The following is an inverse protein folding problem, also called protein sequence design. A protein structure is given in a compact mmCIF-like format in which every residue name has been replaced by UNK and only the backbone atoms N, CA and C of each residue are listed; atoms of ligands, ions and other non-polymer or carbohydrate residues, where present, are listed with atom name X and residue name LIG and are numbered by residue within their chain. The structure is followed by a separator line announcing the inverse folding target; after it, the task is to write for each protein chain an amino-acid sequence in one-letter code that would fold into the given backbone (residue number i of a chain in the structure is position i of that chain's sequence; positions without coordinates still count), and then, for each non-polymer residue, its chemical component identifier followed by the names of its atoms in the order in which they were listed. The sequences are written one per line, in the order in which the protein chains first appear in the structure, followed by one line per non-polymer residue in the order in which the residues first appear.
data_IF_569670441455
#
_entry.id   IF_569670441455
#
_cell.length_a   1.000
_cell.length_b   1.000
_cell.length_c   1.000
_cell.angle_alpha   90.00
_cell.angle_beta   90.00
_cell.angle_gamma   90.00
#
_symmetry.space_group_name_H-M   'P 1'
#
loop_
_entity.id
_entity.type
_entity.pdbx_description
1 polymer ?
#
# COMPACT_ATOMS: atom_id res chain seq x y z
N UNK A 1 -34.07 -36.76 5.18
CA UNK A 1 -32.74 -36.83 4.59
C UNK A 1 -32.66 -34.86 4.56
N UNK A 2 -31.76 -35.05 5.71
CA UNK A 2 -31.00 -33.26 5.76
C UNK A 2 -29.58 -33.38 4.75
N UNK A 3 -29.93 -32.41 4.14
CA UNK A 3 -28.56 -31.88 3.25
C UNK A 3 -27.97 -30.98 3.73
N UNK A 4 -26.81 -31.56 4.32
CA UNK A 4 -25.46 -30.79 4.69
C UNK A 4 -25.26 -29.38 3.55
N UNK A 5 -25.65 -28.30 3.62
CA UNK A 5 -25.04 -27.04 2.94
C UNK A 5 -23.45 -27.07 3.12
N UNK A 6 -22.61 -27.57 2.94
CA UNK A 6 -21.17 -27.20 3.16
C UNK A 6 -21.11 -25.82 2.63
N UNK A 7 -21.10 -25.13 3.73
CA UNK A 7 -20.40 -23.85 3.52
C UNK A 7 -18.76 -23.86 2.82
N UNK A 8 -18.87 -23.24 1.34
CA UNK A 8 -17.20 -23.38 1.05
C UNK A 8 -16.76 -22.13 2.18
N UNK A 9 -15.84 -22.97 2.77
CA UNK A 9 -14.73 -21.39 3.05
C UNK A 9 -14.31 -21.16 1.52
N UNK A 10 -14.68 -19.46 1.62
CA UNK A 10 -14.11 -18.87 0.37
C UNK A 10 -12.84 -18.62 1.16
N UNK A 11 -11.48 -19.20 0.93
CA UNK A 11 -10.56 -18.36 1.02
C UNK A 11 -10.14 -17.04 0.25
N UNK A 12 -10.23 -16.30 1.08
CA UNK A 12 -10.11 -14.85 0.30
C UNK A 12 -8.58 -15.22 -0.57
N UNK A 13 -9.00 -14.40 -1.82
CA UNK A 13 -7.68 -14.50 -2.90
C UNK A 13 -6.26 -13.58 -2.49
N UNK A 14 -5.08 -14.18 -2.62
CA UNK A 14 -4.10 -13.65 -1.36
C UNK A 14 -3.88 -12.16 -1.63
N UNK A 15 -4.65 -11.07 -2.57
CA UNK A 15 -4.20 -10.26 -2.41
C UNK A 15 -5.69 -9.42 -1.96
N UNK A 16 -6.34 -9.88 -1.44
CA UNK A 16 -8.02 -9.53 -0.01
C UNK A 16 -7.10 -9.50 0.74
N UNK A 17 -6.90 -10.84 1.44
CA UNK A 17 -5.88 -11.14 2.38
C UNK A 17 -4.69 -9.91 3.22
N UNK A 18 -3.83 -10.00 1.94
CA UNK A 18 -2.82 -9.02 2.02
C UNK A 18 -3.78 -7.72 2.32
N UNK A 19 -4.44 -6.85 1.69
CA UNK A 19 -5.05 -5.82 1.90
C UNK A 19 -5.66 -5.52 3.22
N UNK A 20 -6.51 -6.58 4.08
CA UNK A 20 -6.93 -6.90 4.95
C UNK A 20 -5.77 -6.42 5.92
N UNK A 21 -5.01 -7.37 6.07
CA UNK A 21 -3.94 -7.29 7.10
C UNK A 21 -3.34 -5.88 7.04
N UNK A 22 -2.92 -5.37 5.82
CA UNK A 22 -2.35 -3.87 6.29
C UNK A 22 -3.13 -2.95 6.73
N UNK A 23 -4.67 -3.20 6.58
CA UNK A 23 -5.27 -2.27 6.69
C UNK A 23 -5.49 -2.18 8.49
N UNK A 24 -5.58 -3.45 8.60
CA UNK A 24 -5.92 -3.81 10.49
C UNK A 24 -4.27 -3.27 10.82
N UNK A 25 -3.42 -3.12 10.18
CA UNK A 25 -2.14 -2.93 10.67
C UNK A 25 -2.12 -1.52 11.33
N UNK A 26 -2.33 -0.65 10.20
CA UNK A 26 -2.21 0.64 10.31
C UNK A 26 -4.04 1.28 11.17
N UNK A 27 -4.80 0.52 11.43
CA UNK A 27 -5.80 0.67 12.34
C UNK A 27 -5.39 0.32 13.98
N UNK A 28 -4.71 -0.49 14.11
CA UNK A 28 -4.13 -1.10 15.40
C UNK A 28 -2.72 -0.07 15.64
N UNK A 29 -1.90 0.34 14.97
CA UNK A 29 -0.30 1.06 14.67
C UNK A 29 -0.59 2.63 14.67
N UNK A 30 -0.70 3.40 15.80
CA UNK A 30 -0.51 4.40 15.46
C UNK A 30 0.99 5.09 14.03
N UNK A 31 0.53 6.18 13.41
CA UNK A 31 2.15 6.30 12.57
C UNK A 31 2.31 6.99 13.83
N UNK A 32 3.98 6.64 13.62
CA UNK A 32 5.26 7.00 14.23
C UNK A 32 6.08 7.12 13.59
N UNK A 33 6.97 8.60 12.98
CA UNK A 33 7.88 8.57 12.70
C UNK A 33 9.30 8.04 13.97
N UNK A 34 9.87 7.18 13.78
CA UNK A 34 10.38 6.98 12.27
C UNK A 34 9.91 5.15 11.72
N UNK A 35 9.27 4.67 12.66
CA UNK A 35 8.98 3.45 13.21
C UNK A 35 8.15 2.66 12.61
N UNK A 36 6.83 3.68 12.23
CA UNK A 36 5.62 3.10 11.35
C UNK A 36 5.43 3.89 10.33
N UNK A 37 6.37 4.35 9.30
CA UNK A 37 6.63 5.42 8.45
C UNK A 37 6.15 4.80 6.63
N UNK A 38 5.75 5.64 6.33
CA UNK A 38 4.85 4.58 4.75
C UNK A 38 5.94 4.52 4.10
N UNK A 39 7.22 4.89 3.82
CA UNK A 39 7.82 4.05 2.89
C UNK A 39 7.76 1.98 3.66
N UNK A 40 7.96 2.22 4.89
CA UNK A 40 8.23 0.84 5.50
C UNK A 40 6.73 0.15 5.07
N UNK A 41 5.59 1.06 5.21
CA UNK A 41 4.57 0.23 5.06
C UNK A 41 4.39 -0.44 3.44
N UNK A 42 4.69 0.61 2.60
CA UNK A 42 4.57 -0.03 1.38
C UNK A 42 5.50 -0.98 1.26
N UNK A 43 6.78 -1.25 1.23
CA UNK A 43 7.76 -2.67 1.84
C UNK A 43 7.14 -3.40 2.20
N UNK A 44 6.42 -3.13 3.31
CA UNK A 44 6.17 -4.76 4.16
C UNK A 44 4.62 -5.11 3.59
N UNK A 45 4.43 -4.33 2.96
CA UNK A 45 2.88 -4.78 1.59
C UNK A 45 3.55 -5.52 0.79
N UNK A 46 4.58 -5.22 0.05
CA UNK A 46 5.40 -5.86 -1.53
C UNK A 46 5.91 -6.99 -0.42
N UNK A 47 6.95 -7.31 0.30
CA UNK A 47 7.22 -8.29 0.80
C UNK A 47 6.39 -9.26 0.96
N UNK A 48 5.50 -8.93 1.52
CA UNK A 48 4.32 -10.07 2.29
C UNK A 48 3.38 -10.66 0.73
N UNK A 49 3.28 -9.90 -0.14
CA UNK A 49 2.96 -10.45 -1.46
C UNK A 49 3.92 -10.74 -2.41
N UNK A 50 5.08 -10.51 -2.59
CA UNK A 50 5.90 -11.36 -3.61
C UNK A 50 6.74 -12.61 -3.02
N UNK A 51 6.47 -12.52 -1.80
CA UNK A 51 7.49 -13.13 -0.61
C UNK A 51 8.41 -13.64 -0.52
N UNK A 52 9.23 -12.30 -1.33
CA UNK A 52 10.64 -11.81 -1.09
C UNK A 52 10.85 -10.96 -0.23
N UNK A 53 12.00 -10.42 0.27
CA UNK A 53 12.86 -9.52 1.37
C UNK A 53 13.40 -8.93 0.83
N UNK A 54 13.44 -7.36 0.65
CA UNK A 54 14.49 -6.32 0.64
C UNK A 54 15.55 -6.37 1.53
N UNK A 55 16.42 -6.46 1.44
CA UNK A 55 17.40 -6.54 2.51
C UNK A 55 18.61 -5.26 2.77
N UNK A 56 18.26 -4.40 1.85
CA UNK A 56 18.59 -2.91 2.54
C UNK A 56 17.93 -1.75 2.94
N UNK A 57 17.03 -2.62 4.68
CA UNK A 57 15.79 -1.94 4.83
C UNK A 57 16.50 -0.41 5.13
N UNK A 58 16.37 0.63 4.86
CA UNK A 58 16.10 1.86 5.63
C UNK A 58 16.83 1.97 7.13
N UNK A 59 17.51 2.15 7.84
CA UNK A 59 17.80 2.77 9.13
C UNK A 59 17.10 3.45 9.89
N UNK A 60 16.99 3.58 10.83
CA UNK A 60 15.56 4.49 11.58
C UNK A 60 16.45 6.36 11.36
N UNK A 61 17.85 6.21 11.56
CA UNK A 61 18.37 7.77 10.63
C UNK A 61 18.08 7.87 9.09
N UNK A 62 18.52 7.14 8.47
CA UNK A 62 18.03 7.19 7.03
C UNK A 62 16.58 7.59 6.74
N UNK A 63 15.55 7.00 7.89
CA UNK A 63 14.01 7.39 7.32
C UNK A 63 13.98 8.90 8.04
N UNK A 64 14.52 9.23 9.13
CA UNK A 64 14.83 10.57 9.59
C UNK A 64 14.87 11.39 8.92
N UNK A 65 16.30 11.35 7.90
CA UNK A 65 17.16 12.06 7.26
C UNK A 65 15.82 12.45 6.02
N UNK A 66 15.36 11.49 5.36
CA UNK A 66 14.42 11.32 4.54
C UNK A 66 13.10 12.10 4.40
N UNK A 67 12.65 11.62 5.84
CA UNK A 67 11.51 12.26 6.08
C UNK A 67 11.33 13.71 6.19
N UNK A 68 12.36 14.65 5.75
CA UNK A 68 12.76 15.85 5.83
C UNK A 68 12.42 16.32 4.56
N UNK A 69 12.73 15.95 3.65
CA UNK A 69 12.10 15.69 2.44
C UNK A 69 10.75 15.05 1.77
N UNK A 70 9.98 16.04 1.24
CA UNK A 70 8.14 15.71 1.51
C UNK A 70 8.63 14.95 0.23
N UNK A 71 9.33 14.28 -0.42
CA UNK A 71 9.14 13.00 -1.52
C UNK A 71 10.40 11.88 -1.93
N UNK A 72 11.00 12.59 -0.12
CA UNK A 72 12.29 11.26 0.26
C UNK A 72 11.45 9.99 -0.05
N UNK A 73 10.49 10.08 0.50
CA UNK A 73 9.12 8.70 0.49
C UNK A 73 9.44 7.77 -0.51
N UNK A 74 8.96 8.79 -1.98
CA UNK A 74 8.93 7.84 -2.84
C UNK A 74 10.42 7.35 -3.11
N UNK A 75 11.55 8.10 -2.95
CA UNK A 75 12.46 7.31 -3.48
C UNK A 75 13.52 6.38 -3.29
N UNK A 76 13.03 6.35 -1.90
CA UNK A 76 13.12 4.86 -0.83
C UNK A 76 12.02 4.09 -1.30
N UNK A 77 11.08 4.26 -1.75
CA UNK A 77 10.06 3.02 -2.15
C UNK A 77 10.28 2.21 -3.62
N UNK A 78 10.77 3.79 -4.31
CA UNK A 78 10.79 2.87 -5.83
C UNK A 78 12.21 2.30 -6.16
N UNK A 79 13.43 2.35 -5.18
CA UNK A 79 13.86 1.00 -5.81
C UNK A 79 13.59 0.06 -5.19
N UNK A 80 13.21 0.17 -3.70
CA UNK A 80 13.20 -1.27 -3.03
C UNK A 80 12.08 -1.70 -3.78
N UNK A 81 10.17 -0.91 -4.06
CA UNK A 81 9.10 -1.55 -5.29
C UNK A 81 10.07 -2.47 -6.09
N UNK A 82 11.21 -1.90 -6.54
CA UNK A 82 11.53 -1.88 -8.28
C UNK A 82 11.88 -3.48 -7.67
N UNK A 83 12.86 -3.56 -7.07
CA UNK A 83 13.75 -4.59 -6.51
C UNK A 83 13.21 -6.37 -5.98
N UNK A 84 11.68 -5.71 -5.42
CA UNK A 84 10.86 -6.90 -5.65
C UNK A 84 9.89 -6.85 -6.16
N UNK A 85 10.45 -6.48 -7.51
CA UNK A 85 9.93 -6.86 -8.75
C UNK A 85 8.14 -6.19 -8.75
N UNK A 86 8.30 -5.17 -8.05
CA UNK A 86 6.73 -4.05 -8.23
C UNK A 86 7.23 -3.34 -9.80
N UNK A 87 6.35 -3.22 -10.42
CA UNK A 87 6.84 -2.50 -12.07
C UNK A 87 6.16 -0.73 -11.81
N UNK A 88 6.59 0.05 -11.87
CA UNK A 88 5.86 1.62 -12.07
C UNK A 88 4.75 1.28 -12.81
N UNK A 89 3.69 2.13 -12.42
CA UNK A 89 2.81 2.60 -13.58
C UNK A 89 2.05 3.83 -13.51
N UNK A 90 1.63 4.46 -14.46
CA UNK A 90 1.41 6.04 -14.52
C UNK A 90 -0.20 6.27 -14.65
N UNK A 91 -0.78 5.06 -15.05
CA UNK A 91 -1.88 5.02 -15.46
C UNK A 91 -2.66 3.78 -15.15
N UNK A 92 -4.14 3.36 -15.24
CA UNK A 92 -4.64 1.89 -14.96
C UNK A 92 -4.28 1.26 -13.02
N UNK A 93 -4.40 1.61 -12.66
CA UNK A 93 -4.70 2.00 -11.04
C UNK A 93 -5.75 0.70 -11.00
N UNK A 94 -5.21 -0.15 -9.97
CA UNK A 94 -6.36 -0.67 -9.83
C UNK A 94 -6.06 -1.50 -8.23
N UNK A 95 -6.82 -2.46 -8.10
CA UNK A 95 -7.01 -2.69 -6.26
C UNK A 95 -6.39 -3.50 -6.13
N UNK A 96 -5.56 -3.20 -5.17
CA UNK A 96 -4.32 -3.53 -4.50
C UNK A 96 -2.66 -3.27 -4.81
N UNK A 97 -3.18 -2.16 -6.17
CA UNK A 97 -1.61 -1.42 -6.11
C UNK A 97 -1.67 -0.59 -5.15
N UNK A 98 -0.47 -0.19 -5.29
CA UNK A 98 0.56 0.42 -4.36
C UNK A 98 0.71 1.63 -4.47
N UNK A 99 0.77 2.94 -4.15
CA UNK A 99 0.73 4.34 -4.84
C UNK A 99 1.24 5.37 -3.01
N UNK A 100 1.72 6.24 -3.70
CA UNK A 100 2.02 7.56 -2.80
C UNK A 100 0.93 8.79 -3.14
N UNK A 101 0.42 9.04 -2.93
CA UNK A 101 -0.94 10.23 -3.11
C UNK A 101 -0.15 11.42 -2.18
N UNK A 102 -0.44 12.51 -2.97
CA UNK A 102 -0.21 13.62 -2.01
C UNK A 102 -1.36 15.13 -2.66
N UNK A 103 -1.82 15.81 -1.73
CA UNK A 103 -2.56 16.60 -1.96
C UNK A 103 -2.21 18.03 -1.38
N UNK A 104 -2.74 19.20 -1.36
CA UNK A 104 -3.24 20.51 -0.62
C UNK A 104 -3.62 19.87 0.54
N UNK A 105 -4.64 18.78 0.81
CA UNK A 105 -5.17 18.83 2.17
C UNK A 105 -4.22 17.58 2.85
N UNK A 106 -3.76 16.68 2.06
CA UNK A 106 -2.61 15.20 2.62
C UNK A 106 -1.33 15.47 2.10
N UNK A 107 -0.34 15.51 3.52
CA UNK A 107 1.35 15.29 2.40
C UNK A 107 1.21 13.91 2.00
N UNK A 108 2.26 13.81 1.05
CA UNK A 108 2.88 12.69 0.77
C UNK A 108 2.71 11.06 1.55
N UNK A 109 1.76 10.52 1.77
CA UNK A 109 1.33 9.40 2.43
C UNK A 109 1.42 7.94 1.60
N UNK A 110 1.63 7.15 1.99
CA UNK A 110 1.39 5.79 1.44
C UNK A 110 -0.06 5.39 1.38
N UNK A 111 -0.25 4.82 0.32
CA UNK A 111 -1.82 4.75 0.02
C UNK A 111 -2.18 3.18 -0.73
N UNK A 112 -3.12 2.59 -0.57
CA UNK A 112 -3.32 1.29 -1.21
C UNK A 112 -5.01 1.19 -2.14
N UNK A 113 -5.07 1.16 -3.24
CA UNK A 113 -5.99 1.33 -4.04
C UNK A 113 -6.95 0.35 -3.63
N UNK A 114 -8.27 0.54 -3.10
CA UNK A 114 -9.35 -0.39 -2.94
C UNK A 114 -10.21 -0.56 -3.83
N UNK A 115 -9.96 0.53 -4.69
CA UNK A 115 -11.31 0.26 -6.34
C UNK A 115 -10.52 0.87 -7.46
N UNK A 116 -10.31 0.58 -8.49
CA UNK A 116 -10.13 1.75 -9.67
C UNK A 116 -10.44 2.60 -9.66
N UNK A 117 -10.61 3.59 -10.34
CA UNK A 117 -11.36 4.62 -10.95
C UNK A 117 -12.15 4.04 -11.85
N UNK A 118 -12.87 5.23 -12.35
CA UNK A 118 -14.02 4.85 -13.39
C UNK A 118 -14.50 5.94 -14.29
N UNK A 119 -14.59 6.07 -15.27
CA UNK A 119 -14.71 7.57 -16.16
C UNK A 119 -14.77 8.46 -15.63
N UNK A 120 -14.31 9.12 -15.54
CA UNK A 120 -14.09 10.24 -14.72
C UNK A 120 -14.05 10.55 -13.34
N UNK A 121 -13.51 9.45 -12.94
CA UNK A 121 -13.58 9.71 -11.38
C UNK A 121 -12.20 8.92 -10.96
N UNK A 122 -11.27 9.79 -10.06
CA UNK A 122 -9.68 8.93 -9.41
C UNK A 122 -10.53 7.78 -8.61
N UNK A 123 -9.00 6.73 -8.59
CA UNK A 123 -9.48 5.65 -7.86
C UNK A 123 -9.69 6.13 -6.24
N UNK A 124 -10.30 4.97 -5.67
CA UNK A 124 -10.40 5.30 -4.49
C UNK A 124 -9.27 4.26 -3.17
N UNK A 125 -8.53 5.50 -2.92
CA UNK A 125 -7.38 5.04 -2.02
C UNK A 125 -7.53 4.69 -0.31
N UNK A 126 -7.11 4.00 -0.25
CA UNK A 126 -7.22 4.06 1.68
C UNK A 126 -5.65 4.32 2.17
N UNK A 127 -5.12 5.66 2.57
CA UNK A 127 -4.56 6.30 2.69
C UNK A 127 -3.71 6.05 4.04
N UNK A 128 -2.45 6.34 5.08
CA UNK A 128 -2.95 6.03 6.18
C UNK A 128 -2.42 7.63 6.95
N UNK A 129 -2.78 7.80 8.15
CA UNK A 129 -2.90 8.66 8.74
C UNK A 129 -2.61 8.72 9.20
N UNK A 130 -2.44 10.28 10.28
CA UNK A 130 -1.85 10.23 11.76
C UNK A 130 -2.53 9.37 13.18
N UNK A 131 -3.90 9.45 12.88
CA UNK A 131 -4.64 8.34 13.71
C UNK A 131 -5.92 7.04 13.04
N UNK A 132 -5.22 6.62 11.87
CA UNK A 132 -5.74 5.65 11.25
C UNK A 132 -5.77 5.87 10.01
N UNK A 133 -6.93 5.12 9.10
CA UNK A 133 -6.94 4.89 7.74
C UNK A 133 -7.70 6.04 7.03
N UNK A 134 -7.48 6.89 6.24
CA UNK A 134 -8.58 7.63 5.43
C UNK A 134 -8.48 6.84 3.55
N UNK A 135 -10.02 7.18 4.02
CA UNK A 135 -10.54 6.91 2.31
C UNK A 135 -10.76 7.72 1.49
N UNK A 136 -9.70 8.00 0.29
CA UNK A 136 -10.03 8.95 0.02
C UNK A 136 -9.92 8.41 -1.87
N UNK A 137 -11.07 9.43 -2.54
CA UNK A 137 -10.89 9.74 -4.01
C UNK A 137 -9.65 10.88 -4.64
N UNK A 138 -8.75 10.08 -4.96
CA UNK A 138 -7.50 10.98 -5.46
C UNK A 138 -6.55 10.16 -6.22
N UNK A 139 -6.09 11.23 -7.28
CA UNK A 139 -4.93 10.56 -8.20
C UNK A 139 -3.70 10.13 -7.53
N UNK A 140 -2.86 8.97 -7.55
CA UNK A 140 -1.80 8.87 -7.42
C UNK A 140 -0.74 9.49 -7.94
N UNK A 141 0.18 10.27 -7.36
CA UNK A 141 1.57 11.19 -7.76
C UNK A 141 2.38 10.03 -8.00
N UNK A 142 2.38 9.19 -7.52
CA UNK A 142 3.48 7.59 -7.71
C UNK A 142 2.80 6.64 -7.78
N UNK A 143 2.80 5.28 -8.60
CA UNK A 143 1.92 4.35 -8.28
C UNK A 143 3.12 3.18 -8.64
N UNK A 144 2.69 1.88 -8.00
CA UNK A 144 3.14 0.52 -8.24
C UNK A 144 2.46 -0.64 -8.50
N UNK A 145 2.32 -1.59 -9.82
CA UNK A 145 1.79 -2.54 -9.25
C UNK A 145 2.58 -4.02 -9.24
N UNK A 146 1.98 -3.80 -7.69
CA UNK A 146 2.75 -5.34 -6.76
C UNK A 146 2.24 -7.10 -7.60
N UNK A 147 3.10 -7.76 -7.97
CA UNK A 147 3.10 -9.06 -8.52
C UNK A 147 2.47 -9.46 -8.02
N UNK A 148 0.73 -9.80 -7.93
CA UNK A 148 0.07 -11.20 -6.94
C UNK A 148 -0.86 -11.76 -7.95
N UNK A 149 -1.27 -12.50 -7.74
CA UNK A 149 -2.46 -13.78 -8.18
C UNK A 149 -3.58 -12.94 -8.20
N UNK A 150 -4.52 -12.49 -8.39
CA UNK A 150 -5.82 -11.62 -8.30
C UNK A 150 -7.02 -12.79 -9.10
N UNK A 151 -8.04 -12.50 -8.68
CA UNK A 151 -9.19 -13.44 -9.12
C UNK A 151 -9.24 -13.10 -10.75
#
# INVERSE_FOLDING_TARGET
MARLLMAAVLTPAPIEAAIAAVLQRWLAQPFCMPDANCAIDLLDYAEQLTGRRFTQRPSRSQVMHIARDPYGVAEIAAEALQQLGCRPIANDVIRGDLAIIASVDHRPTASLCLKAGTDGQAPMMAARGGEGIEIVRVEPEYAWRVPCPRP
#
